data_IF_447560172599
#
_entry.id   IF_447560172599
#
_cell.length_a   1.000
_cell.length_b   1.000
_cell.length_c   1.000
_cell.angle_alpha   90.00
_cell.angle_beta   90.00
_cell.angle_gamma   90.00
#
_symmetry.space_group_name_H-M   'P 1'
#
loop_
_entity.id
_entity.type
_entity.pdbx_description
1 polymer ?
#
# COMPACT_ATOMS: atom_id res chain seq x y z
N UNK A 1 0.95 20.27 23.37
CA UNK A 1 0.74 19.57 21.95
C UNK A 1 1.80 17.89 21.97
N UNK A 2 0.77 17.11 21.61
CA UNK A 2 1.76 15.63 21.79
C UNK A 2 2.72 15.90 20.52
N UNK A 3 4.26 15.19 21.25
CA UNK A 3 5.06 14.83 20.44
C UNK A 3 5.10 14.43 19.21
N UNK A 4 4.58 14.61 18.12
CA UNK A 4 4.57 14.08 17.01
C UNK A 4 5.62 12.87 16.60
N UNK A 5 6.86 14.03 16.61
CA UNK A 5 8.04 13.72 16.68
C UNK A 5 8.29 11.95 17.67
N UNK A 6 8.49 12.31 19.06
CA UNK A 6 8.55 10.95 19.69
C UNK A 6 7.77 9.96 19.53
N UNK A 7 6.21 10.40 19.21
CA UNK A 7 5.29 9.31 18.54
C UNK A 7 5.50 8.48 17.58
N UNK A 8 6.23 9.14 16.12
CA UNK A 8 6.48 9.07 15.01
C UNK A 8 7.51 7.96 15.31
N UNK A 9 8.63 8.06 16.22
CA UNK A 9 10.19 7.64 16.26
C UNK A 9 9.50 6.29 16.83
N UNK A 10 8.86 6.54 18.15
CA UNK A 10 7.86 4.91 18.95
C UNK A 10 7.61 3.92 17.96
N UNK A 11 6.85 4.53 16.97
CA UNK A 11 6.17 3.92 15.79
C UNK A 11 6.62 2.91 15.17
N UNK A 12 8.37 3.47 14.56
CA UNK A 12 9.06 2.85 13.55
C UNK A 12 9.85 1.80 14.75
N UNK A 13 9.87 2.35 15.61
CA UNK A 13 11.03 1.20 16.93
C UNK A 13 9.80 0.19 17.45
N UNK A 14 8.53 0.24 17.83
CA UNK A 14 7.53 -0.56 18.51
C UNK A 14 7.28 -1.52 17.75
N UNK A 15 7.12 -1.02 16.01
CA UNK A 15 5.67 -1.17 15.40
C UNK A 15 6.20 -1.44 13.89
N UNK A 16 7.03 -1.23 13.63
CA UNK A 16 7.50 -1.55 12.01
C UNK A 16 9.30 -2.42 12.37
N UNK A 17 10.20 -1.98 12.91
CA UNK A 17 11.23 -2.93 13.00
C UNK A 17 10.93 -4.40 13.83
N UNK A 18 10.38 -4.44 14.92
CA UNK A 18 9.77 -5.65 15.26
C UNK A 18 9.15 -6.96 14.40
N UNK A 19 8.97 -6.06 13.23
CA UNK A 19 7.88 -6.67 12.40
C UNK A 19 7.86 -7.28 10.91
N UNK A 20 9.86 -7.41 11.48
CA UNK A 20 10.61 -7.96 10.14
C UNK A 20 10.86 -6.81 8.98
N UNK A 21 10.51 -5.54 8.94
CA UNK A 21 10.96 -4.66 8.71
C UNK A 21 12.66 -4.14 8.35
N UNK A 22 13.21 -4.49 7.66
CA UNK A 22 14.52 -4.46 7.63
C UNK A 22 15.50 -3.68 6.51
N UNK A 23 14.97 -2.84 5.66
CA UNK A 23 14.84 -2.15 5.04
C UNK A 23 15.06 -1.03 6.11
N UNK A 24 16.22 0.00 6.04
CA UNK A 24 16.67 0.82 6.84
C UNK A 24 15.91 2.29 6.25
N UNK A 25 15.80 2.47 5.39
CA UNK A 25 15.19 3.68 4.04
C UNK A 25 13.92 3.52 4.03
N UNK A 26 13.36 3.07 4.51
CA UNK A 26 11.86 2.66 4.84
C UNK A 26 11.25 2.89 6.31
N UNK A 27 12.73 3.08 7.42
CA UNK A 27 12.89 3.75 8.43
C UNK A 27 13.07 4.99 8.46
N UNK A 28 14.01 5.37 7.69
CA UNK A 28 14.50 6.63 7.55
C UNK A 28 12.77 7.52 6.92
N UNK A 29 12.35 7.10 6.04
CA UNK A 29 11.37 7.72 5.75
C UNK A 29 10.12 7.90 6.13
N UNK A 30 9.88 7.03 7.23
CA UNK A 30 8.61 6.96 8.19
C UNK A 30 8.85 7.96 9.40
N UNK A 31 10.43 7.92 9.94
CA UNK A 31 11.13 9.20 10.77
C UNK A 31 11.03 10.40 9.99
N UNK A 32 10.89 10.92 8.95
CA UNK A 32 10.64 12.20 7.85
C UNK A 32 9.16 12.60 7.79
N UNK A 33 8.62 11.73 7.70
CA UNK A 33 7.30 11.89 7.26
C UNK A 33 6.53 11.94 7.89
N UNK A 34 5.61 13.20 8.61
CA UNK A 34 4.34 13.56 9.29
C UNK A 34 2.93 12.41 8.95
N UNK A 35 2.72 11.49 9.40
CA UNK A 35 1.76 10.51 9.00
C UNK A 35 0.56 11.04 9.41
N UNK A 36 0.01 12.01 10.08
CA UNK A 36 -0.53 12.51 10.22
C UNK A 36 -0.82 13.84 9.22
N UNK A 37 -0.24 13.99 8.77
CA UNK A 37 -1.01 14.61 7.42
C UNK A 37 -1.69 14.30 6.39
N UNK A 38 -1.95 12.73 6.69
CA UNK A 38 -2.23 11.78 5.30
C UNK A 38 -4.25 11.62 6.06
N UNK A 39 -4.42 11.90 7.15
CA UNK A 39 -5.42 11.93 7.50
C UNK A 39 -6.40 13.04 7.79
N UNK A 40 -7.41 12.69 8.43
CA UNK A 40 -8.29 14.26 8.72
C UNK A 40 -7.78 14.89 10.33
N UNK A 41 -7.55 15.76 10.59
CA UNK A 41 -7.20 16.58 12.20
C UNK A 41 -7.99 16.02 12.93
N UNK A 42 -9.35 15.64 12.74
CA UNK A 42 -9.94 14.94 13.62
C UNK A 42 -9.37 13.69 14.18
N UNK A 43 -8.94 12.85 13.29
CA UNK A 43 -8.30 11.79 13.38
C UNK A 43 -6.63 11.56 13.36
N UNK A 44 -5.65 12.30 13.91
CA UNK A 44 -4.62 12.48 13.74
C UNK A 44 -3.60 12.11 14.87
N UNK A 45 -4.70 12.19 15.91
CA UNK A 45 -4.15 11.42 17.20
C UNK A 45 -4.18 9.99 16.97
N UNK A 46 -4.61 8.85 16.10
CA UNK A 46 -4.51 7.85 15.36
C UNK A 46 -3.98 7.44 14.54
N UNK A 47 -2.97 8.55 13.85
CA UNK A 47 -2.05 8.44 12.74
C UNK A 47 -0.52 7.49 13.07
N UNK A 48 -0.12 7.25 13.95
CA UNK A 48 0.70 6.41 15.17
C UNK A 48 0.54 5.18 15.87
N UNK A 49 -0.75 4.83 15.63
CA UNK A 49 -1.28 3.19 16.53
C UNK A 49 -1.40 2.63 15.40
N UNK A 50 -1.36 1.26 16.09
CA UNK A 50 -0.71 0.40 15.23
C UNK A 50 -2.23 -0.11 14.98
N UNK A 51 -3.50 0.68 13.59
CA UNK A 51 -4.55 0.78 12.91
C UNK A 51 -4.26 0.84 11.99
N UNK A 52 -5.33 0.84 10.83
CA UNK A 52 -5.90 1.46 9.85
C UNK A 52 -6.66 2.45 10.36
N UNK A 53 -6.56 3.81 9.43
CA UNK A 53 -6.86 4.64 10.20
C UNK A 53 -7.48 5.80 8.61
N UNK A 54 -9.12 5.88 8.45
CA UNK A 54 -10.00 5.91 7.49
C UNK A 54 -9.37 7.29 8.00
N UNK A 55 -9.30 7.89 6.10
CA UNK A 55 -9.35 9.28 5.47
C UNK A 55 -10.16 9.95 5.20
N UNK A 56 -10.91 9.23 4.37
CA UNK A 56 -11.70 9.19 2.97
C UNK A 56 -13.00 8.08 3.30
N UNK A 57 -14.18 8.26 2.88
CA UNK A 57 -15.05 7.20 2.83
C UNK A 57 -14.45 5.66 2.00
N UNK A 58 -14.64 4.91 3.26
CA UNK A 58 -14.02 3.34 2.34
C UNK A 58 -12.21 3.60 2.16
N UNK A 59 -12.16 4.63 2.38
CA UNK A 59 -10.18 4.60 1.75
C UNK A 59 -9.75 4.57 3.33
N UNK A 60 -8.64 3.93 3.66
CA UNK A 60 -8.03 4.04 4.92
C UNK A 60 -6.39 3.61 4.59
N UNK A 61 -5.83 4.53 5.30
CA UNK A 61 -4.66 4.09 5.92
C UNK A 61 -3.96 2.99 6.09
N UNK A 62 -3.04 1.97 5.77
CA UNK A 62 -2.52 0.67 6.54
C UNK A 62 -2.23 0.99 7.50
N UNK A 63 -2.07 0.05 8.28
CA UNK A 63 -1.03 -0.39 9.63
C UNK A 63 0.09 0.27 9.31
N UNK A 64 1.05 0.70 10.02
CA UNK A 64 2.32 1.74 10.01
C UNK A 64 3.00 -0.04 9.33
N UNK A 65 3.27 -0.96 10.27
CA UNK A 65 3.72 -2.14 10.19
C UNK A 65 3.60 -3.01 8.69
N UNK A 66 2.21 -3.20 8.32
CA UNK A 66 1.74 -2.86 7.00
C UNK A 66 2.02 -2.24 5.23
N UNK A 67 2.11 -1.17 5.83
CA UNK A 67 2.53 -0.44 4.66
C UNK A 67 3.91 -0.57 4.72
N UNK A 68 4.64 -0.77 5.75
CA UNK A 68 6.06 -0.38 5.40
C UNK A 68 6.73 -1.87 5.11
N UNK A 69 5.89 -3.22 5.68
CA UNK A 69 5.88 -4.80 4.87
C UNK A 69 5.43 -4.81 3.41
N UNK A 70 4.66 -3.84 2.99
CA UNK A 70 4.05 -4.03 1.90
C UNK A 70 5.10 -3.33 0.86
N UNK A 71 5.73 -2.28 1.28
CA UNK A 71 7.08 -1.36 0.33
C UNK A 71 8.48 -2.58 0.40
N UNK A 72 8.45 -3.31 1.40
CA UNK A 72 9.69 -3.93 1.58
C UNK A 72 9.68 -5.14 0.60
N UNK A 73 8.37 -5.59 0.32
CA UNK A 73 8.03 -6.82 -0.57
C UNK A 73 8.13 -6.24 -2.27
N UNK A 74 8.11 -5.22 -2.34
CA UNK A 74 8.17 -4.58 -3.52
C UNK A 74 9.55 -4.08 -3.86
N UNK A 75 10.43 -3.93 -2.54
CA UNK A 75 11.52 -3.15 -3.27
C UNK A 75 11.97 -2.15 -4.01
N UNK A 76 11.19 -1.06 -3.80
CA UNK A 76 11.33 0.14 -4.82
C UNK A 76 12.93 0.35 -4.65
N UNK A 77 13.48 1.06 -5.88
CA UNK A 77 14.65 1.15 -6.06
C UNK A 77 14.57 3.18 -6.65
N UNK A 78 15.77 3.93 -6.28
CA UNK A 78 15.59 5.52 -6.75
C UNK A 78 15.49 5.49 -8.01
N UNK A 79 14.96 6.11 -8.79
CA UNK A 79 14.46 6.54 -10.28
C UNK A 79 13.46 5.75 -11.26
N UNK A 80 12.75 4.78 -10.32
CA UNK A 80 12.04 3.71 -11.11
C UNK A 80 10.51 4.62 -11.00
N UNK A 81 9.56 4.27 -11.70
CA UNK A 81 8.15 5.02 -11.57
C UNK A 81 7.25 4.38 -11.37
N UNK A 82 6.64 4.57 -10.57
CA UNK A 82 5.70 3.80 -9.44
C UNK A 82 4.24 4.36 -9.46
N UNK A 83 3.20 3.89 -9.36
CA UNK A 83 2.12 4.29 -9.07
C UNK A 83 1.04 3.88 -8.01
N UNK A 84 0.80 4.97 -7.26
CA UNK A 84 -0.06 4.87 -6.22
C UNK A 84 -1.15 4.59 -6.09
N UNK A 85 -2.06 3.51 -6.01
CA UNK A 85 -3.52 3.86 -6.04
C UNK A 85 -3.91 3.75 -4.76
N UNK A 86 -4.55 4.72 -4.36
CA UNK A 86 -5.74 5.35 -3.11
C UNK A 86 -4.38 4.94 -2.08
N UNK A 87 -3.39 5.49 -2.19
CA UNK A 87 -2.32 5.18 -1.02
C UNK A 87 -1.51 6.49 -1.25
N UNK A 88 -2.19 7.23 -0.70
CA UNK A 88 -1.32 8.91 -0.30
C UNK A 88 -0.06 8.41 0.80
N UNK A 89 0.09 7.83 1.69
CA UNK A 89 0.64 7.63 2.96
C UNK A 89 2.12 6.73 1.94
N UNK A 90 1.90 5.74 0.97
CA UNK A 90 2.66 4.59 0.62
C UNK A 90 3.44 5.65 -0.20
N UNK A 91 2.83 6.85 -1.30
CA UNK A 91 3.04 7.45 -2.55
C UNK A 91 4.44 8.50 -2.19
N UNK A 92 4.16 9.07 -0.72
CA UNK A 92 4.90 9.73 -0.16
C UNK A 92 6.23 9.14 0.44
N UNK A 93 5.94 7.85 0.61
CA UNK A 93 7.27 6.85 1.01
C UNK A 93 8.04 6.88 -0.14
N UNK A 94 7.19 6.50 -1.48
CA UNK A 94 8.33 6.35 -2.54
C UNK A 94 8.52 7.09 -3.01
N UNK A 95 8.59 8.59 -3.28
CA UNK A 95 8.78 10.26 -3.27
C UNK A 95 9.70 10.14 -2.35
N UNK A 96 9.78 9.91 -1.21
CA UNK A 96 11.22 9.90 -0.51
C UNK A 96 12.03 9.20 -0.77
N UNK A 97 12.04 7.84 -1.10
CA UNK A 97 12.96 6.96 -1.72
C UNK A 97 13.43 7.20 -2.80
N UNK A 98 12.99 8.25 -3.82
CA UNK A 98 13.74 9.04 -4.53
C UNK A 98 13.16 7.91 -6.25
N UNK A 99 11.63 8.09 -6.13
CA UNK A 99 10.83 7.40 -7.19
C UNK A 99 10.15 8.55 -7.47
N UNK A 100 9.31 8.30 -8.83
CA UNK A 100 8.24 9.29 -9.72
C UNK A 100 7.38 8.87 -9.70
N UNK A 101 6.16 9.15 -8.82
CA UNK A 101 5.08 8.62 -8.43
C UNK A 101 4.02 9.51 -9.15
N UNK A 102 3.27 8.75 -9.62
CA UNK A 102 2.01 8.85 -10.38
C UNK A 102 0.83 8.74 -9.28
N UNK A 103 -0.04 9.34 -9.05
CA UNK A 103 -1.31 8.80 -7.93
C UNK A 103 -2.27 8.77 -8.23
N UNK A 104 -3.22 7.98 -8.29
CA UNK A 104 -4.32 7.45 -8.60
C UNK A 104 -5.52 7.36 -7.54
N UNK A 105 -5.80 8.58 -7.14
CA UNK A 105 -6.87 9.15 -6.30
C UNK A 105 -8.66 8.62 -7.04
N UNK A 106 -8.85 9.04 -8.07
CA UNK A 106 -10.06 9.66 -8.44
C UNK A 106 -10.45 8.75 -9.51
N UNK A 107 -11.73 8.82 -10.21
CA UNK A 107 -12.56 8.26 -11.86
C UNK A 107 -12.39 6.47 -11.24
N UNK A 108 -11.75 5.85 -12.36
CA UNK A 108 -12.16 4.78 -12.49
C UNK A 108 -10.65 3.73 -12.00
N UNK A 109 -10.45 3.46 -11.05
CA UNK A 109 -9.09 3.29 -9.97
C UNK A 109 -9.06 1.50 -10.48
N UNK A 110 -9.91 0.98 -11.05
CA UNK A 110 -9.79 -0.34 -11.54
C UNK A 110 -9.07 -0.15 -13.30
N UNK A 111 -8.88 0.95 -13.75
CA UNK A 111 -8.71 1.33 -15.31
C UNK A 111 -7.66 2.58 -14.67
N UNK A 112 -6.41 2.31 -14.25
CA UNK A 112 -5.07 3.21 -14.73
C UNK A 112 -4.69 3.56 -16.06
N UNK A 113 -4.44 5.25 -16.27
CA UNK A 113 -3.97 5.37 -17.70
C UNK A 113 -2.97 5.11 -18.32
N UNK A 114 -2.86 4.75 -19.37
CA UNK A 114 -1.64 4.07 -20.03
C UNK A 114 -0.28 4.24 -19.35
N UNK A 115 0.26 3.51 -19.45
CA UNK A 115 1.66 4.30 -18.66
C UNK A 115 2.36 2.76 -18.60
N UNK A 116 3.93 2.61 -17.85
CA UNK A 116 4.68 1.25 -17.82
C UNK A 116 5.29 2.32 -16.67
N UNK A 117 4.94 1.17 -15.26
CA UNK A 117 5.29 1.56 -14.18
C UNK A 117 6.46 0.29 -13.42
N UNK A 118 7.42 0.29 -12.97
CA UNK A 118 8.26 -0.48 -12.09
C UNK A 118 7.76 -0.98 -10.80
N UNK A 119 7.28 0.26 -10.30
CA UNK A 119 6.47 -0.28 -8.69
C UNK A 119 5.02 -0.04 -9.08
N UNK A 120 3.91 -0.63 -8.38
CA UNK A 120 2.35 -0.27 -8.54
C UNK A 120 2.10 -0.87 -6.68
N UNK A 121 1.66 0.31 -5.65
CA UNK A 121 1.10 -0.01 -4.69
C UNK A 121 -0.46 -0.21 -4.65
N UNK A 122 -0.84 -0.46 -3.75
CA UNK A 122 -2.33 0.10 -3.40
C UNK A 122 -2.14 0.21 -1.82
N UNK A 123 -2.95 0.61 -1.30
CA UNK A 123 -3.53 0.99 0.36
C UNK A 123 -4.40 1.07 0.31
N UNK A 124 -4.97 -0.36 0.85
CA UNK A 124 -6.11 -1.05 1.05
C UNK A 124 -6.54 -2.50 0.93
N UNK A 125 -7.26 -3.13 0.83
CA UNK A 125 -7.39 -4.48 0.44
C UNK A 125 -8.63 -4.71 -0.67
N UNK A 126 -8.03 -5.33 -1.67
CA UNK A 126 -9.28 -5.81 -2.67
C UNK A 126 -9.35 -6.78 -2.71
N UNK A 127 -11.12 -7.73 -2.97
CA UNK A 127 -11.09 -9.09 -2.98
C UNK A 127 -10.47 -9.21 -4.72
N UNK A 128 -10.17 -8.64 -5.70
CA UNK A 128 -9.57 -9.37 -6.79
C UNK A 128 -8.46 -8.09 -7.45
N UNK A 129 -7.79 -8.80 -8.13
CA UNK A 129 -6.69 -7.40 -8.41
C UNK A 129 -7.35 -7.16 -9.52
N UNK A 130 -7.58 -6.02 -10.29
CA UNK A 130 -8.29 -5.81 -11.50
C UNK A 130 -7.25 -5.72 -12.59
N UNK A 131 -7.61 -6.49 -13.62
CA UNK A 131 -6.55 -6.68 -14.80
C UNK A 131 -5.70 -5.24 -15.34
N UNK A 132 -6.31 -4.40 -15.27
CA UNK A 132 -6.20 -3.24 -15.58
C UNK A 132 -4.50 -2.59 -14.67
N UNK A 133 -4.34 -3.13 -13.36
CA UNK A 133 -3.36 -2.48 -12.33
C UNK A 133 -2.07 -3.87 -12.96
N UNK A 134 -2.32 -5.02 -13.61
CA UNK A 134 -1.32 -5.62 -14.41
C UNK A 134 -0.57 -5.30 -15.63
N UNK A 135 -1.96 -4.82 -16.47
CA UNK A 135 -1.37 -4.08 -18.05
C UNK A 135 -0.54 -2.99 -17.88
N UNK A 136 -0.89 -2.32 -16.36
CA UNK A 136 0.37 -1.38 -16.85
C UNK A 136 1.86 -1.58 -16.18
N UNK A 137 2.05 -2.33 -15.73
CA UNK A 137 3.20 -3.21 -15.03
C UNK A 137 4.28 -2.82 -15.90
N UNK A 138 5.65 -2.48 -15.64
CA UNK A 138 6.52 -2.99 -16.52
C UNK A 138 7.17 -3.96 -16.71
N UNK A 139 7.79 -4.54 -17.63
CA UNK A 139 8.63 -5.62 -17.57
C UNK A 139 9.67 -5.99 -15.93
N UNK A 140 9.64 -6.69 -15.70
CA UNK A 140 10.17 -6.72 -13.94
C UNK A 140 9.31 -5.74 -13.08
N UNK A 141 8.41 -5.34 -13.44
CA UNK A 141 7.44 -4.38 -12.46
C UNK A 141 7.00 -5.16 -11.50
N UNK A 142 6.72 -4.86 -10.32
CA UNK A 142 5.69 -5.19 -9.32
C UNK A 142 4.66 -4.34 -8.89
N UNK A 143 3.45 -4.86 -8.19
CA UNK A 143 2.29 -4.64 -7.90
C UNK A 143 2.77 -5.18 -6.41
N UNK A 144 1.94 -4.66 -5.59
CA UNK A 144 2.44 -4.78 -3.87
C UNK A 144 0.36 -4.28 -3.34
N UNK A 145 0.11 -5.38 -3.25
CA UNK A 145 -1.26 -5.35 -2.44
C UNK A 145 -1.94 -6.02 -1.94
N UNK A 146 -2.99 -6.30 -1.13
CA UNK A 146 -3.56 -7.31 -0.07
C UNK A 146 -4.90 -7.34 -0.72
N UNK A 147 -5.05 -9.15 -1.47
CA UNK A 147 -5.99 -9.36 -1.05
C UNK A 147 -6.96 -9.73 0.13
N UNK A 148 -8.10 -9.52 0.27
CA UNK A 148 -8.89 -10.23 0.78
C UNK A 148 -10.45 -10.31 0.56
N UNK A 149 -10.75 -12.07 1.06
CA UNK A 149 -12.27 -12.10 0.80
C UNK A 149 -12.44 -13.30 1.48
N UNK A 150 -12.45 -12.52 2.64
CA UNK A 150 -12.99 -13.33 3.96
C UNK A 150 -12.12 -12.39 5.33
N UNK A 151 -12.51 -13.16 6.32
CA UNK A 151 -11.71 -12.40 7.35
C UNK A 151 -10.57 -12.25 7.47
N UNK A 152 -9.32 -12.62 6.59
CA UNK A 152 -8.31 -12.96 6.75
C UNK A 152 -7.45 -12.52 5.33
N UNK A 153 -6.89 -11.40 4.95
CA UNK A 153 -6.09 -11.13 3.70
C UNK A 153 -4.83 -10.74 3.49
N UNK A 154 -4.26 -11.42 2.31
CA UNK A 154 -2.98 -11.51 1.85
C UNK A 154 -2.31 -10.81 1.22
N UNK A 155 -1.35 -10.06 1.54
CA UNK A 155 -0.57 -9.03 0.83
C UNK A 155 0.14 -9.95 0.13
N UNK A 156 0.17 -9.48 -1.60
CA UNK A 156 0.61 -10.52 -2.15
C UNK A 156 1.38 -9.37 -3.31
N UNK A 157 2.63 -10.31 -4.00
CA UNK A 157 3.33 -9.26 -5.03
C UNK A 157 3.13 -10.34 -6.02
N UNK A 158 2.84 -9.47 -7.41
CA UNK A 158 2.73 -9.94 -8.69
C UNK A 158 3.86 -9.52 -9.42
N UNK A 159 4.81 -10.11 -10.42
CA UNK A 159 5.81 -9.64 -11.07
C UNK A 159 5.50 -10.10 -12.36
N UNK A 160 5.90 -9.07 -13.08
CA UNK A 160 5.87 -8.75 -14.83
C UNK A 160 7.02 -9.61 -14.96
N UNK A 161 6.93 -10.82 -15.47
CA UNK A 161 8.02 -11.35 -16.15
C UNK A 161 8.09 -11.41 -17.49
N UNK A 162 8.68 -11.87 -18.52
CA UNK A 162 8.87 -12.20 -20.08
C UNK A 162 7.88 -13.44 -20.34
N UNK A 163 7.46 -14.19 -19.67
CA UNK A 163 6.28 -15.03 -20.44
C UNK A 163 5.14 -15.04 -19.58
N UNK A 164 4.78 -14.35 -18.91
CA UNK A 164 3.94 -13.97 -17.74
C UNK A 164 3.99 -13.04 -16.90
N UNK A 165 2.76 -13.29 -15.33
CA UNK A 165 2.79 -12.39 -14.13
C UNK A 165 2.65 -13.55 -13.21
N UNK A 166 3.92 -13.61 -12.54
CA UNK A 166 3.99 -14.29 -11.55
C UNK A 166 3.43 -13.98 -10.05
N UNK A 167 3.01 -14.84 -8.94
CA UNK A 167 2.02 -13.91 -8.02
C UNK A 167 2.67 -15.00 -6.47
N UNK A 168 2.94 -14.07 -5.53
CA UNK A 168 3.89 -14.76 -4.35
C UNK A 168 3.13 -14.19 -3.33
N UNK A 169 2.60 -14.59 -2.01
CA UNK A 169 2.20 -14.61 -0.37
C UNK A 169 3.39 -13.53 -0.02
N UNK A 170 3.09 -12.72 0.43
CA UNK A 170 4.51 -11.85 1.53
C UNK A 170 4.39 -12.24 3.33
N UNK A 171 2.39 -11.63 3.59
CA UNK A 171 2.07 -11.68 5.01
C UNK A 171 0.32 -11.48 5.21
N UNK A 172 0.02 -11.76 5.59
CA UNK A 172 -0.87 -11.53 6.35
C UNK A 172 -1.19 -9.96 6.44
N UNK A 173 -2.73 -10.00 6.07
CA UNK A 173 -2.98 -8.44 6.99
C UNK A 173 -4.73 -8.14 6.56
N UNK A 174 -5.53 -7.46 7.26
CA UNK A 174 -6.64 -7.43 7.48
C UNK A 174 -7.88 -5.98 7.10
N UNK A 175 -6.88 -5.14 6.41
CA UNK A 175 -8.02 -3.92 6.00
C UNK A 175 -8.64 -3.69 5.97
N UNK A 176 -10.01 -3.31 5.33
CA UNK A 176 -10.99 -3.36 5.14
C UNK A 176 -10.59 -2.90 3.72
N UNK A 177 -11.54 -3.47 3.15
CA UNK A 177 -11.92 -4.06 1.59
C UNK A 177 -12.36 -2.43 0.94
N UNK A 178 -11.83 -2.08 -0.09
CA UNK A 178 -12.03 -0.86 -0.57
C UNK A 178 -13.49 -0.75 -1.49
N UNK A 179 -14.04 0.03 -1.26
CA UNK A 179 -15.43 -0.02 -2.17
C UNK A 179 -15.36 0.28 -3.42
N UNK A 180 -16.14 -0.60 -4.13
CA UNK A 180 -16.03 -0.99 -5.01
C UNK A 180 -15.17 -2.38 -5.87
N UNK A 181 -14.43 -2.96 -4.99
CA UNK A 181 -13.45 -3.76 -4.69
C UNK A 181 -13.92 -5.42 -4.33
N UNK A 182 -15.03 -5.29 -3.56
CA UNK A 182 -15.39 -6.53 -3.38
C UNK A 182 -15.41 -7.44 -4.19
N UNK A 183 -15.14 -8.45 -3.67
CA UNK A 183 -15.24 -9.89 -4.52
C UNK A 183 -16.78 -10.25 -5.34
N UNK A 184 -17.11 -10.47 -6.38
CA UNK A 184 -18.07 -11.08 -6.58
C UNK A 184 -18.21 -12.41 -6.19
N UNK A 185 -19.04 -12.51 -5.21
CA UNK A 185 -19.43 -13.97 -5.20
C UNK A 185 -20.94 -14.30 -5.80
N UNK A 186 -20.65 -15.37 -7.45
CA UNK A 186 -21.60 -16.03 -7.99
C UNK A 186 -22.37 -16.86 -7.00
N UNK A 187 -23.57 -16.62 -6.94
CA UNK A 187 -24.62 -17.52 -6.06
C UNK A 187 -24.81 -18.10 -7.43
N UNK A 188 -23.73 -19.69 -7.03
CA UNK A 188 -24.29 -20.74 -7.84
C UNK A 188 -25.47 -21.42 -7.81
N UNK A 189 -26.43 -21.54 -7.86
CA UNK A 189 -27.98 -22.42 -7.61
C UNK A 189 -27.79 -23.36 -8.24
N UNK A 190 -26.98 -24.50 -7.43
CA UNK A 190 -27.22 -25.84 -8.01
C UNK A 190 -28.78 -26.22 -7.53
#
# INVERSE_FOLDING_TARGET
>A
MADTAAARLNMVESQVRPADVTDVRLHDAMRDLAREQFVPPTKAYLAYADIEVEYAPGRALLKPRDVAKLLQAVRPMPGEQALAIVAPYAAAMLEHLGLTVTRLEEGDLSQPSPGSYDVIVCEGAVGRVPAGWLEVLARGGRLGVIERDGPVGKACVYVRAEDGIGRREAFDATPPVMAGFAAEHGFAFE
#
